data_IF_133642763005
#
_entry.id   IF_133642763005
#
_cell.length_a   1.000
_cell.length_b   1.000
_cell.length_c   1.000
_cell.angle_alpha   90.00
_cell.angle_beta   90.00
_cell.angle_gamma   90.00
#
_symmetry.space_group_name_H-M   'P 1'
#
loop_
_entity.id
_entity.type
_entity.pdbx_description
1 polymer ?
#
# COMPACT_ATOMS: atom_id res chain seq x y z
N UNK A 1 -35.72 -24.60 68.70
CA UNK A 1 -34.98 -25.53 68.24
C UNK A 1 -34.32 -24.19 67.24
N UNK A 2 -32.86 -23.81 67.36
CA UNK A 2 -32.43 -22.66 67.17
C UNK A 2 -31.88 -22.62 65.45
N UNK A 3 -32.70 -21.82 64.51
CA UNK A 3 -31.89 -21.99 63.52
C UNK A 3 -31.00 -20.24 63.27
N UNK A 4 -29.79 -20.74 62.51
CA UNK A 4 -29.22 -19.59 62.78
C UNK A 4 -28.46 -19.25 60.93
N UNK A 5 -29.48 -18.14 60.17
CA UNK A 5 -29.20 -17.69 58.71
C UNK A 5 -27.94 -17.02 58.99
N UNK A 6 -26.32 -17.06 58.82
CA UNK A 6 -25.19 -16.72 58.59
C UNK A 6 -25.58 -15.80 56.94
N UNK A 7 -25.82 -14.84 56.97
CA UNK A 7 -25.27 -14.28 55.78
C UNK A 7 -25.08 -12.69 55.64
N UNK A 8 -24.26 -12.18 56.35
CA UNK A 8 -23.30 -11.16 56.22
C UNK A 8 -22.32 -11.43 55.40
N UNK A 9 -22.10 -10.14 54.07
CA UNK A 9 -20.72 -10.06 53.60
C UNK A 9 -20.76 -10.84 52.22
N UNK A 10 -21.73 -10.29 51.28
CA UNK A 10 -21.54 -10.09 50.07
C UNK A 10 -21.89 -8.78 49.22
N UNK A 11 -21.93 -7.76 49.87
CA UNK A 11 -22.33 -6.25 49.15
C UNK A 11 -20.85 -5.20 49.48
N UNK A 12 -19.85 -6.01 48.67
CA UNK A 12 -18.06 -5.14 48.78
C UNK A 12 -17.65 -5.99 47.37
N UNK A 13 -18.33 -6.42 46.40
CA UNK A 13 -17.04 -6.75 45.34
C UNK A 13 -17.99 -6.77 44.26
N UNK A 14 -18.09 -5.41 43.74
CA UNK A 14 -18.83 -4.91 41.99
C UNK A 14 -18.34 -3.16 42.35
N UNK A 15 -17.38 -2.99 42.57
CA UNK A 15 -16.79 -1.75 42.27
C UNK A 15 -15.53 -1.89 42.18
N UNK A 16 -14.82 -2.60 41.23
CA UNK A 16 -14.05 -2.47 40.75
C UNK A 16 -13.65 -2.87 39.02
N UNK A 17 -14.37 -3.11 38.10
CA UNK A 17 -14.29 -3.27 37.16
C UNK A 17 -14.25 -2.04 36.06
N UNK A 18 -13.46 -1.10 36.50
CA UNK A 18 -13.06 -0.37 35.51
C UNK A 18 -12.25 -0.80 34.34
N UNK A 19 -13.18 -1.35 33.45
CA UNK A 19 -12.15 -1.81 32.26
C UNK A 19 -11.02 -1.07 31.70
N UNK A 20 -9.90 -1.72 32.15
CA UNK A 20 -8.93 -1.50 31.26
C UNK A 20 -8.60 -1.76 30.37
N UNK A 21 -9.19 -1.53 29.16
CA UNK A 21 -8.90 -1.52 28.13
C UNK A 21 -7.44 -1.16 27.50
N UNK A 22 -7.09 -2.14 26.95
CA UNK A 22 -5.76 -2.59 26.78
C UNK A 22 -5.65 -1.15 25.69
N UNK A 23 -4.38 0.17 25.84
CA UNK A 23 -4.66 1.11 24.90
C UNK A 23 -3.97 0.42 24.06
N UNK A 24 -4.61 0.21 22.48
CA UNK A 24 -4.10 -0.33 21.53
C UNK A 24 -3.04 0.82 21.12
N UNK A 25 -1.53 0.59 21.38
CA UNK A 25 -0.97 1.76 20.90
C UNK A 25 -0.82 1.63 19.48
N UNK A 26 -1.02 2.79 19.23
CA UNK A 26 -0.66 2.86 17.53
C UNK A 26 0.30 2.53 16.77
N UNK A 27 0.62 1.71 15.84
CA UNK A 27 1.94 1.02 15.37
C UNK A 27 2.27 2.19 15.10
N UNK A 28 3.42 2.40 14.82
CA UNK A 28 4.51 3.86 14.84
C UNK A 28 4.36 3.93 13.23
N UNK A 29 3.77 4.95 12.69
CA UNK A 29 3.61 5.38 11.27
C UNK A 29 5.02 5.06 10.70
N UNK A 30 5.02 4.79 9.62
CA UNK A 30 6.07 4.27 8.82
C UNK A 30 6.87 5.20 8.05
N UNK A 31 7.86 5.51 8.37
CA UNK A 31 8.98 6.22 7.54
C UNK A 31 9.70 6.14 6.17
N UNK A 32 9.27 7.09 5.66
CA UNK A 32 9.70 6.84 4.36
C UNK A 32 10.69 7.62 3.42
N UNK A 33 11.89 7.12 2.86
CA UNK A 33 12.70 8.27 2.30
C UNK A 33 12.96 7.67 0.49
N UNK A 34 13.16 9.31 -0.34
CA UNK A 34 13.20 8.75 -1.20
C UNK A 34 14.75 8.29 -2.07
N UNK A 35 14.08 7.07 -2.56
CA UNK A 35 15.54 5.99 -3.35
C UNK A 35 16.25 6.78 -4.41
N UNK A 36 15.62 6.84 -5.41
CA UNK A 36 15.29 7.51 -6.84
C UNK A 36 13.98 8.05 -7.44
N UNK A 37 14.40 9.15 -8.37
CA UNK A 37 13.32 9.45 -8.90
C UNK A 37 13.59 9.91 -10.50
N UNK A 38 12.31 9.74 -11.59
CA UNK A 38 12.47 9.63 -12.74
C UNK A 38 11.76 9.78 -13.52
N UNK A 39 11.82 9.70 -14.66
CA UNK A 39 10.94 10.32 -15.56
C UNK A 39 10.85 8.53 -16.87
N UNK A 40 9.72 8.63 -17.37
CA UNK A 40 9.15 7.86 -18.69
C UNK A 40 8.54 8.00 -19.64
N UNK A 41 8.50 7.87 -20.89
CA UNK A 41 7.64 8.15 -22.14
C UNK A 41 6.56 7.13 -22.03
N UNK A 42 5.68 7.54 -22.68
CA UNK A 42 4.37 6.59 -22.52
C UNK A 42 4.28 6.53 -24.55
N UNK A 43 3.79 5.54 -24.85
CA UNK A 43 3.42 5.47 -26.54
C UNK A 43 1.95 6.03 -26.52
N UNK A 44 1.41 5.51 -27.57
CA UNK A 44 -0.32 6.15 -27.63
C UNK A 44 -0.64 4.41 -26.88
N UNK A 45 -1.91 5.07 -26.53
CA UNK A 45 -3.09 3.78 -25.97
C UNK A 45 -3.42 3.19 -26.70
N UNK A 46 -3.42 1.37 -26.57
CA UNK A 46 -4.71 0.81 -27.07
C UNK A 46 -5.23 0.35 -26.09
N UNK A 47 -6.39 0.12 -26.39
CA UNK A 47 -7.25 0.22 -25.80
C UNK A 47 -8.58 -1.05 -26.15
N UNK A 48 -8.89 -1.70 -24.75
CA UNK A 48 -10.36 -3.13 -25.59
C UNK A 48 -11.28 -2.59 -24.51
N UNK A 49 -12.46 -2.57 -24.13
CA UNK A 49 -13.60 -2.45 -23.62
C UNK A 49 -13.71 -3.86 -23.10
N UNK A 50 -14.10 -3.82 -21.81
CA UNK A 50 -14.50 -4.70 -21.15
C UNK A 50 -15.54 -4.97 -20.29
N UNK A 51 -16.59 -5.67 -19.41
CA UNK A 51 -17.49 -5.75 -18.92
C UNK A 51 -17.20 -4.67 -17.54
N UNK A 52 -16.20 -4.65 -16.96
CA UNK A 52 -16.03 -3.92 -15.72
C UNK A 52 -14.58 -2.96 -15.69
N UNK A 53 -14.88 -2.16 -17.22
CA UNK A 53 -13.74 -0.89 -17.46
C UNK A 53 -12.89 -1.51 -18.87
N UNK A 54 -12.26 -0.80 -19.42
CA UNK A 54 -11.30 -0.88 -20.06
C UNK A 54 -10.03 -1.79 -20.32
N UNK A 55 -9.87 -2.56 -20.50
CA UNK A 55 -7.84 -2.63 -20.35
C UNK A 55 -7.52 -2.04 -21.24
N UNK A 56 -6.65 -1.80 -20.95
CA UNK A 56 -5.30 -0.56 -21.91
C UNK A 56 -3.99 -1.55 -21.94
N UNK A 57 -3.20 -1.44 -23.22
CA UNK A 57 -1.68 -1.56 -23.63
C UNK A 57 -1.09 -0.24 -23.67
N UNK A 58 -0.14 -0.07 -22.60
CA UNK A 58 0.24 1.24 -22.66
C UNK A 58 1.63 0.72 -23.00
N UNK A 59 1.99 1.21 -24.48
CA UNK A 59 3.79 1.15 -24.12
C UNK A 59 4.90 1.94 -23.55
N UNK A 60 5.59 1.63 -22.99
CA UNK A 60 6.78 2.26 -22.09
C UNK A 60 8.34 2.17 -22.83
N UNK A 61 8.15 3.33 -23.54
CA UNK A 61 9.27 3.66 -24.53
C UNK A 61 10.38 3.43 -24.19
N UNK A 62 10.86 3.90 -22.57
CA UNK A 62 12.07 4.00 -21.28
C UNK A 62 12.18 5.31 -21.34
N UNK A 63 12.88 5.74 -20.39
CA UNK A 63 13.11 5.99 -19.06
C UNK A 63 14.13 6.62 -18.19
N UNK A 64 14.49 7.34 -17.45
CA UNK A 64 15.95 7.12 -16.55
C UNK A 64 15.80 7.38 -14.74
N UNK A 65 16.52 6.83 -14.20
CA UNK A 65 16.13 7.11 -12.95
C UNK A 65 17.29 8.27 -12.66
N UNK A 66 17.27 8.56 -11.33
CA UNK A 66 18.47 9.46 -10.95
C UNK A 66 18.63 8.92 -9.47
N UNK A 67 19.44 9.08 -8.50
CA UNK A 67 19.76 8.80 -6.94
C UNK A 67 19.40 10.62 -6.63
N UNK A 68 18.94 10.26 -5.41
CA UNK A 68 19.27 11.28 -4.23
C UNK A 68 20.04 12.72 -4.24
N UNK A 69 21.52 12.41 -5.47
CA UNK A 69 22.17 12.95 -5.55
C UNK A 69 22.41 13.83 -7.02
N UNK A 70 21.20 13.23 -7.79
CA UNK A 70 20.92 13.49 -9.30
C UNK A 70 22.10 13.07 -9.84
N UNK A 71 22.73 12.30 -9.96
CA UNK A 71 23.27 10.69 -11.06
C UNK A 71 22.52 9.88 -11.25
N UNK A 72 22.89 9.28 -12.72
CA UNK A 72 22.14 8.87 -13.33
C UNK A 72 22.31 7.51 -12.49
N UNK A 73 21.00 6.44 -12.58
CA UNK A 73 21.23 5.17 -11.76
C UNK A 73 20.40 4.02 -12.73
N UNK A 74 19.62 4.47 -13.09
CA UNK A 74 19.61 3.36 -14.31
C UNK A 74 18.46 3.80 -15.24
N UNK A 75 18.32 2.94 -16.22
CA UNK A 75 17.18 3.35 -18.00
C UNK A 75 16.26 1.87 -18.06
N UNK A 76 14.90 3.06 -18.12
CA UNK A 76 14.06 1.49 -18.06
C UNK A 76 14.28 0.80 -19.71
N UNK A 77 14.44 -0.49 -19.75
CA UNK A 77 14.08 -0.92 -20.89
C UNK A 77 12.59 -1.05 -21.52
N UNK A 78 12.52 -1.00 -22.95
CA UNK A 78 11.15 -0.78 -23.45
C UNK A 78 10.20 -2.17 -22.68
N UNK A 79 8.56 -1.34 -22.12
CA UNK A 79 8.04 -2.74 -21.49
C UNK A 79 6.33 -1.80 -21.90
N UNK A 80 5.51 -2.58 -21.25
CA UNK A 80 4.42 -2.07 -21.66
C UNK A 80 3.85 -2.12 -20.35
N UNK A 81 2.30 -1.56 -19.94
CA UNK A 81 1.15 -1.74 -18.52
C UNK A 81 -0.28 -2.24 -19.54
N UNK A 82 -0.06 -3.09 -19.00
CA UNK A 82 -1.02 -3.78 -19.50
C UNK A 82 -2.60 -3.84 -18.38
N UNK A 83 -2.66 -3.04 -17.63
CA UNK A 83 -3.71 -2.69 -16.48
C UNK A 83 -5.18 -2.36 -17.05
N UNK A 84 -6.30 -1.97 -16.00
CA UNK A 84 -7.59 -1.86 -16.41
C UNK A 84 -7.81 -0.40 -15.80
N UNK A 85 -8.73 0.31 -16.48
CA UNK A 85 -9.43 1.77 -16.11
C UNK A 85 -10.94 0.98 -15.99
N UNK A 86 -11.05 0.68 -14.24
CA UNK A 86 -12.34 0.90 -13.87
C UNK A 86 -13.47 1.76 -15.07
N UNK A 87 -14.79 1.29 -15.03
CA UNK A 87 -15.68 2.28 -15.33
C UNK A 87 -16.26 3.27 -14.51
N UNK A 88 -15.11 3.22 -13.46
CA UNK A 88 -15.34 4.02 -12.25
C UNK A 88 -14.33 5.65 -12.71
N UNK A 89 -13.74 5.19 -13.64
CA UNK A 89 -12.57 5.83 -14.31
C UNK A 89 -11.08 5.88 -13.35
N UNK A 90 -10.99 4.72 -12.55
CA UNK A 90 -9.94 4.63 -11.93
C UNK A 90 -8.89 3.55 -12.84
N UNK A 91 -7.53 4.22 -12.61
CA UNK A 91 -7.04 3.27 -13.32
C UNK A 91 -5.83 2.52 -12.26
N UNK A 92 -6.21 1.00 -12.76
CA UNK A 92 -5.34 0.31 -12.24
C UNK A 92 -4.31 -0.46 -12.54
N UNK A 93 -2.84 0.27 -12.91
CA UNK A 93 -1.61 -0.18 -13.55
C UNK A 93 -1.30 -1.74 -13.51
N UNK A 94 -1.11 -2.35 -14.41
CA UNK A 94 -0.30 -3.97 -14.58
C UNK A 94 0.89 -3.41 -15.10
N UNK A 95 1.79 -3.34 -14.83
CA UNK A 95 3.41 -3.12 -15.39
C UNK A 95 4.12 -3.80 -14.72
N UNK A 96 5.40 -4.18 -15.84
CA UNK A 96 6.84 -4.90 -15.51
C UNK A 96 7.37 -3.92 -15.84
N UNK A 97 8.47 -3.68 -14.99
CA UNK A 97 9.33 -1.86 -15.26
C UNK A 97 10.75 -3.13 -15.01
N UNK A 98 11.33 -3.13 -17.04
CA UNK A 98 13.16 -4.05 -16.56
C UNK A 98 13.97 -3.02 -16.43
N UNK A 99 14.87 -2.69 -15.63
CA UNK A 99 16.11 -1.79 -15.51
C UNK A 99 16.69 -2.41 -15.91
N UNK A 100 17.63 -1.13 -16.72
CA UNK A 100 19.59 -1.75 -16.77
C UNK A 100 20.02 -0.72 -15.61
N UNK A 101 20.87 -1.30 -14.65
CA UNK A 101 21.86 -0.43 -13.57
C UNK A 101 22.71 -0.24 -14.05
N UNK A 102 23.66 1.68 -13.42
CA UNK A 102 24.52 1.90 -14.49
C UNK A 102 25.23 1.01 -13.84
N UNK A 103 25.27 0.48 -12.48
CA UNK A 103 26.74 -0.11 -12.03
C UNK A 103 26.71 -1.48 -12.53
N UNK A 104 25.51 -2.18 -13.67
CA UNK A 104 26.04 -3.43 -14.02
C UNK A 104 26.88 -3.25 -15.77
N UNK A 105 27.11 -2.00 -15.70
CA UNK A 105 28.12 -1.51 -16.87
C UNK A 105 29.63 -1.61 -16.49
#
# INVERSE_FOLDING_TARGET
MRSYSLISWLVAAEADASSAFPAITPNAVPEFETLFCGEFELAAIDSLDATFGTRVNIALKGGNLTNTSGNHAAMLLPTSDTGVISNSGIFFPEATMFWRWAADN
#
